data_IF_287217869778
#
_entry.id   IF_287217869778
#
_cell.length_a   1.000
_cell.length_b   1.000
_cell.length_c   1.000
_cell.angle_alpha   90.00
_cell.angle_beta   90.00
_cell.angle_gamma   90.00
#
_symmetry.space_group_name_H-M   'P 1'
#
loop_
_entity.id
_entity.type
_entity.pdbx_description
1 polymer ?
#
# COMPACT_ATOMS: atom_id res chain seq x y z
N UNK A 1 16.57 -18.85 -8.23
CA UNK A 1 16.65 -18.11 -7.34
C UNK A 1 15.46 -17.23 -7.40
N UNK A 2 14.66 -17.13 -6.03
CA UNK A 2 13.50 -16.29 -5.57
C UNK A 2 13.73 -15.11 -6.46
N UNK A 3 13.01 -14.91 -7.16
CA UNK A 3 12.34 -13.16 -8.19
C UNK A 3 12.00 -12.37 -7.23
N UNK A 4 12.39 -11.94 -5.79
CA UNK A 4 12.07 -10.80 -5.38
C UNK A 4 12.51 -9.98 -5.71
N UNK A 5 12.25 -9.28 -6.08
CA UNK A 5 12.20 -7.60 -6.15
C UNK A 5 12.99 -6.92 -4.81
N UNK A 6 13.71 -5.97 -4.50
CA UNK A 6 14.44 -5.56 -3.10
C UNK A 6 13.36 -4.22 -3.08
N UNK A 7 13.56 -3.62 -1.94
CA UNK A 7 12.92 -2.07 -1.63
C UNK A 7 12.79 -1.20 -2.63
N UNK A 8 14.86 -1.12 -3.16
CA UNK A 8 14.66 -0.01 -3.55
C UNK A 8 14.06 -0.03 -4.99
N UNK A 9 14.40 -1.51 -5.56
CA UNK A 9 13.51 -1.69 -7.00
C UNK A 9 12.26 -1.39 -7.21
N UNK A 10 11.51 -2.10 -5.76
CA UNK A 10 9.62 -1.43 -5.74
C UNK A 10 9.72 -0.10 -5.46
N UNK A 11 10.16 0.43 -4.77
CA UNK A 11 10.17 2.09 -5.01
C UNK A 11 10.58 2.80 -6.27
N UNK A 12 11.69 2.28 -6.73
CA UNK A 12 11.95 3.56 -8.31
C UNK A 12 10.71 2.83 -9.39
N UNK A 13 10.10 1.34 -9.56
CA UNK A 13 9.33 0.94 -10.43
C UNK A 13 7.71 1.84 -9.48
N UNK A 14 7.48 2.12 -8.74
CA UNK A 14 6.48 2.75 -8.10
C UNK A 14 6.16 4.30 -8.24
N UNK A 15 7.44 4.60 -8.20
CA UNK A 15 7.72 5.71 -8.66
C UNK A 15 7.37 6.21 -10.02
N UNK A 16 8.28 5.64 -11.04
CA UNK A 16 8.52 5.50 -12.08
C UNK A 16 6.95 5.71 -12.84
N UNK A 17 5.87 4.55 -12.29
CA UNK A 17 4.76 3.90 -13.02
C UNK A 17 4.02 5.70 -12.47
N UNK A 18 3.95 6.15 -11.55
CA UNK A 18 3.51 7.67 -10.97
C UNK A 18 3.89 8.40 -11.33
N UNK A 19 4.96 8.79 -11.76
CA UNK A 19 5.33 9.79 -12.67
C UNK A 19 5.04 9.84 -13.61
N UNK A 20 4.56 8.71 -14.61
CA UNK A 20 4.17 8.04 -16.09
C UNK A 20 2.92 8.53 -16.33
N UNK A 21 1.83 8.62 -14.95
CA UNK A 21 1.03 8.56 -14.44
C UNK A 21 0.44 9.87 -14.54
N UNK A 22 0.93 10.63 -13.83
CA UNK A 22 0.91 12.17 -13.25
C UNK A 22 1.09 13.01 -14.69
N UNK A 23 2.07 12.94 -15.56
CA UNK A 23 2.26 13.22 -16.62
C UNK A 23 1.22 13.00 -17.64
N UNK A 24 0.58 12.28 -17.79
CA UNK A 24 -0.48 11.98 -18.63
C UNK A 24 -2.10 12.63 -18.11
N UNK A 25 -1.98 12.67 -16.80
CA UNK A 25 -2.84 12.90 -15.67
C UNK A 25 -2.83 13.60 -14.57
N UNK A 26 -2.54 14.99 -14.77
CA UNK A 26 -1.43 16.45 -13.88
C UNK A 26 -2.68 16.61 -12.75
N UNK A 27 -3.84 16.63 -12.94
CA UNK A 27 -5.12 16.99 -12.77
C UNK A 27 -5.26 15.87 -10.97
N UNK A 28 -5.24 14.49 -11.39
CA UNK A 28 -5.19 13.24 -10.94
C UNK A 28 -3.98 12.98 -9.89
N UNK A 29 -3.40 13.67 -10.06
CA UNK A 29 -2.00 13.50 -9.14
C UNK A 29 -1.17 14.77 -8.25
N UNK A 30 -2.35 15.72 -7.91
CA UNK A 30 -1.86 16.74 -7.50
C UNK A 30 -1.43 16.73 -5.33
N UNK A 31 -2.39 16.22 -5.23
CA UNK A 31 -2.55 16.47 -3.50
C UNK A 31 -2.67 14.98 -3.08
N UNK A 32 -2.99 13.93 -3.71
CA UNK A 32 -3.63 12.91 -3.33
C UNK A 32 -3.25 11.81 -5.31
N UNK A 33 -2.84 10.50 -5.20
CA UNK A 33 -3.01 9.61 -6.03
C UNK A 33 -4.40 9.60 -6.64
N UNK A 34 -5.36 10.03 -7.31
CA UNK A 34 -6.55 9.48 -7.53
C UNK A 34 -6.48 7.44 -8.02
N UNK A 35 -6.94 6.76 -7.35
CA UNK A 35 -5.71 5.28 -7.03
C UNK A 35 -6.95 4.29 -8.13
N UNK A 36 -8.31 4.60 -8.18
CA UNK A 36 -9.24 4.36 -8.41
C UNK A 36 -9.20 4.62 -10.05
N UNK A 37 -8.60 6.11 -10.89
CA UNK A 37 -8.19 6.13 -11.93
C UNK A 37 -7.04 5.93 -12.30
N UNK A 38 -6.46 5.41 -11.15
CA UNK A 38 -5.08 4.62 -12.18
C UNK A 38 -5.07 3.51 -11.91
N UNK A 39 -6.08 2.34 -11.38
CA UNK A 39 -6.23 1.28 -11.53
C UNK A 39 -6.85 1.06 -12.49
N UNK A 40 -8.17 1.81 -12.82
CA UNK A 40 -9.21 1.68 -14.08
C UNK A 40 -8.91 2.44 -15.11
N UNK A 41 -8.29 3.85 -15.65
CA UNK A 41 -8.02 4.13 -16.58
C UNK A 41 -6.40 3.92 -17.23
N UNK A 42 -5.44 3.94 -16.14
CA UNK A 42 -3.55 3.73 -16.36
C UNK A 42 -3.79 2.35 -16.28
N UNK A 43 -3.95 1.42 -15.79
CA UNK A 43 -3.77 -0.16 -15.73
C UNK A 43 -4.32 -1.34 -16.47
N UNK A 44 -5.61 -0.17 -16.78
CA UNK A 44 -6.75 -0.97 -17.59
C UNK A 44 -7.92 -2.21 -16.92
N UNK A 45 -8.24 -1.86 -15.32
CA UNK A 45 -8.19 -3.23 -14.80
C UNK A 45 -9.82 -2.81 -14.40
N UNK A 46 -10.53 -3.45 -13.91
CA UNK A 46 -11.65 -3.22 -13.42
C UNK A 46 -12.22 -3.45 -11.68
N UNK A 47 -12.94 -2.56 -11.40
CA UNK A 47 -13.01 -2.68 -9.63
C UNK A 47 -14.72 -2.69 -9.51
N UNK A 48 -14.68 -4.02 -8.61
CA UNK A 48 -16.07 -4.31 -8.35
C UNK A 48 -15.96 -4.62 -6.33
N UNK A 49 -17.09 -3.78 -6.39
CA UNK A 49 -17.51 -4.44 -4.20
C UNK A 49 -18.74 -5.63 -4.39
N UNK A 50 -18.68 -5.99 -3.66
CA UNK A 50 -19.64 -7.50 -3.51
C UNK A 50 -19.44 -7.74 -1.68
N UNK A 51 -20.22 -8.48 -1.43
CA UNK A 51 -20.34 -8.74 0.38
C UNK A 51 -20.07 -10.21 0.17
N UNK A 52 -18.46 -10.08 0.56
CA UNK A 52 -17.92 -12.21 0.97
C UNK A 52 -19.19 -12.28 1.54
N UNK A 53 -18.70 -13.80 1.77
CA UNK A 53 -19.28 -14.63 2.58
C UNK A 53 -18.58 -15.65 2.90
N UNK A 54 -17.11 -15.24 2.85
CA UNK A 54 -15.85 -16.01 3.30
C UNK A 54 -15.79 -16.03 5.03
N UNK A 55 -14.97 -17.33 5.17
CA UNK A 55 -14.81 -17.27 6.90
C UNK A 55 -13.80 -16.68 7.17
N UNK A 56 -12.93 -16.37 6.35
CA UNK A 56 -11.54 -15.01 6.46
C UNK A 56 -11.81 -14.06 6.38
N UNK A 57 -12.31 -13.53 7.50
CA UNK A 57 -12.40 -12.04 7.15
C UNK A 57 -11.66 -11.10 7.64
N UNK A 58 -10.10 -11.38 7.41
CA UNK A 58 -9.27 -10.51 7.65
C UNK A 58 -8.56 -10.10 5.88
N UNK A 59 -9.62 -10.98 4.99
CA UNK A 59 -9.23 -10.58 3.43
C UNK A 59 -10.44 -9.42 2.78
N UNK A 60 -10.46 -8.25 2.34
CA UNK A 60 -11.41 -7.01 2.72
C UNK A 60 -11.00 -6.96 0.92
N UNK A 61 -10.01 -7.19 0.19
CA UNK A 61 -10.55 -7.21 -1.23
C UNK A 61 -9.38 -8.63 -2.21
N UNK A 62 -9.53 -8.51 -3.14
CA UNK A 62 -8.58 -9.60 -4.08
C UNK A 62 -8.66 -9.69 -5.36
N UNK A 63 -7.14 -9.61 -6.11
CA UNK A 63 -7.43 -9.42 -7.68
C UNK A 63 -7.90 -10.89 -8.72
N UNK A 64 -9.35 -10.82 -9.24
CA UNK A 64 -9.74 -11.74 -9.85
C UNK A 64 -8.68 -12.74 -10.85
N UNK A 65 -8.89 -14.06 -10.61
CA UNK A 65 -8.10 -14.98 -11.95
C UNK A 65 -8.79 -15.59 -13.32
N UNK A 66 -10.39 -14.70 -12.90
CA UNK A 66 -11.12 -15.98 -13.78
C UNK A 66 -11.85 -17.16 -13.93
N UNK A 67 -10.90 -17.44 -12.79
CA UNK A 67 -11.58 -18.91 -12.56
C UNK A 67 -11.52 -19.27 -11.38
N UNK A 68 -11.22 -19.24 -10.64
CA UNK A 68 -11.67 -19.46 -8.61
C UNK A 68 -13.06 -18.55 -7.89
N UNK A 69 -13.45 -19.54 -7.80
CA UNK A 69 -14.68 -18.76 -7.41
C UNK A 69 -15.18 -18.19 -5.79
N UNK A 70 -15.93 -17.40 -5.94
CA UNK A 70 -15.68 -16.84 -4.18
C UNK A 70 -17.44 -16.61 -3.54
N UNK A 71 -17.67 -17.26 -2.34
CA UNK A 71 -18.76 -17.23 -1.82
C UNK A 71 -19.31 -15.65 -1.52
N UNK A 72 -20.28 -15.16 -1.83
CA UNK A 72 -20.87 -13.90 -2.03
C UNK A 72 -22.30 -14.26 -0.95
N UNK A 73 -22.50 -13.18 -0.20
CA UNK A 73 -23.68 -12.92 0.13
C UNK A 73 -24.69 -11.64 -0.62
N UNK A 74 -25.60 -12.55 -1.61
CA UNK A 74 -26.49 -11.79 -2.59
C UNK A 74 -28.14 -11.96 -2.14
N UNK A 75 -29.29 -11.35 -2.26
CA UNK A 75 -29.85 -11.50 -1.74
C UNK A 75 -30.68 -12.39 -0.81
N UNK A 76 -29.82 -12.52 0.70
CA UNK A 76 -30.00 -13.19 1.75
C UNK A 76 -29.51 -14.43 1.36
N UNK A 77 -28.85 -14.76 0.52
CA UNK A 77 -28.46 -16.41 0.09
C UNK A 77 -26.84 -16.43 0.03
N UNK A 78 -25.80 -17.25 0.34
CA UNK A 78 -24.51 -17.68 0.03
C UNK A 78 -24.33 -18.47 -1.57
N UNK A 79 -23.91 -17.56 -2.36
CA UNK A 79 -23.61 -18.35 -3.54
C UNK A 79 -22.50 -17.97 -3.90
N UNK A 80 -21.70 -18.87 -4.14
CA UNK A 80 -20.40 -19.41 -5.19
C UNK A 80 -20.55 -18.64 -6.84
N UNK A 81 -19.54 -17.34 -6.81
CA UNK A 81 -19.23 -16.51 -7.76
C UNK A 81 -17.72 -16.56 -8.79
N UNK A 82 -17.76 -16.20 -10.07
CA UNK A 82 -16.41 -16.37 -10.48
C UNK A 82 -16.66 -14.98 -11.35
N UNK A 83 -15.54 -14.34 -10.53
CA UNK A 83 -15.28 -12.56 -11.46
C UNK A 83 -14.37 -12.66 -12.57
N UNK A 84 -14.44 -12.11 -13.74
CA UNK A 84 -13.71 -12.13 -14.70
C UNK A 84 -12.54 -11.45 -14.60
N UNK A 85 -11.58 -12.25 -14.66
CA UNK A 85 -10.09 -11.62 -14.63
C UNK A 85 -9.98 -10.23 -14.89
N UNK A 86 -8.47 -10.02 -13.75
CA UNK A 86 -8.49 -8.87 -14.49
C UNK A 86 -9.35 -7.18 -13.25
N UNK A 87 -10.42 -7.89 -12.84
CA UNK A 87 -10.86 -7.57 -12.03
C UNK A 87 -10.67 -7.80 -10.70
N UNK A 88 -10.22 -6.14 -9.95
CA UNK A 88 -9.95 -6.21 -8.11
C UNK A 88 -11.27 -5.88 -7.78
N UNK A 89 -11.63 -6.88 -6.72
CA UNK A 89 -12.84 -7.27 -5.94
C UNK A 89 -12.65 -6.39 -4.72
N UNK A 90 -13.71 -5.84 -4.26
CA UNK A 90 -13.33 -5.10 -2.63
C UNK A 90 -14.31 -5.53 -2.26
N UNK A 91 -14.51 -6.06 -0.56
CA UNK A 91 -15.64 -5.94 0.38
C UNK A 91 -16.80 -4.32 0.63
N UNK A 92 -18.00 -4.19 0.09
CA UNK A 92 -18.85 -3.41 0.16
C UNK A 92 -18.65 -2.63 1.71
N UNK A 93 -18.08 -3.34 2.53
CA UNK A 93 -18.16 -2.53 4.27
C UNK A 93 -16.72 -1.34 3.63
N UNK A 94 -16.14 -1.23 2.96
CA UNK A 94 -15.22 -0.53 2.68
C UNK A 94 -16.16 0.50 1.77
N UNK A 95 -17.08 0.77 1.39
CA UNK A 95 -17.38 2.12 0.61
C UNK A 95 -17.86 2.92 2.34
N UNK A 96 -18.11 2.63 3.66
CA UNK A 96 -18.35 3.67 4.46
C UNK A 96 -17.07 4.90 4.54
N UNK A 97 -17.55 6.02 4.31
CA UNK A 97 -16.82 6.88 4.69
C UNK A 97 -15.65 7.03 5.63
N UNK A 98 -15.73 6.31 6.77
CA UNK A 98 -15.01 5.71 7.62
C UNK A 98 -13.46 5.28 7.37
N UNK A 99 -13.74 4.08 6.20
CA UNK A 99 -13.13 3.26 5.82
C UNK A 99 -12.55 4.00 4.63
N UNK A 100 -12.52 5.01 3.91
CA UNK A 100 -11.77 5.68 2.86
C UNK A 100 -10.54 5.57 3.07
N UNK A 101 -9.19 5.20 4.14
CA UNK A 101 -7.97 5.32 3.67
C UNK A 101 -7.72 3.80 3.68
N UNK A 102 -8.60 2.75 4.33
CA UNK A 102 -8.18 1.57 4.02
C UNK A 102 -8.89 1.16 2.76
N UNK A 103 -9.69 1.70 2.04
CA UNK A 103 -10.75 1.28 0.64
C UNK A 103 -9.27 1.35 -0.68
N UNK A 104 -8.85 2.83 -0.34
CA UNK A 104 -7.90 3.39 -1.08
C UNK A 104 -6.04 2.71 -1.06
N UNK A 105 -6.13 2.20 0.21
CA UNK A 105 -4.96 1.17 0.32
C UNK A 105 -5.04 -0.06 0.05
N UNK A 106 -6.44 -1.18 0.19
CA UNK A 106 -6.26 -2.31 -0.67
C UNK A 106 -6.57 -2.50 -1.91
N UNK A 107 -6.83 -1.21 -2.40
CA UNK A 107 -6.99 -0.92 -3.78
C UNK A 107 -5.28 -0.80 -3.76
N UNK A 108 -5.20 -0.08 -3.75
CA UNK A 108 -3.68 0.08 -3.85
C UNK A 108 -2.58 -1.30 -3.69
N UNK A 109 -2.69 -2.17 -2.93
CA UNK A 109 -2.41 -3.16 -2.72
C UNK A 109 -2.74 -4.57 -3.86
N UNK A 110 -4.21 -4.50 -4.14
CA UNK A 110 -4.53 -5.44 -4.98
C UNK A 110 -3.75 -5.05 -6.41
N UNK A 111 -3.75 -3.24 -6.52
CA UNK A 111 -3.21 -3.04 -8.23
C UNK A 111 -1.38 -3.89 -8.09
N UNK A 112 -0.62 -3.31 -7.17
CA UNK A 112 0.59 -3.61 -6.76
C UNK A 112 0.54 -5.69 -7.05
N UNK A 113 0.28 -6.05 -6.33
CA UNK A 113 -0.23 -7.38 -6.83
C UNK A 113 -0.21 -8.02 -8.04
N UNK A 114 -0.93 -7.35 -9.12
CA UNK A 114 -1.42 -6.89 -10.94
C UNK A 114 0.08 -6.39 -11.16
N UNK A 115 1.09 -5.62 -11.04
CA UNK A 115 2.03 -4.93 -11.29
C UNK A 115 3.42 -5.75 -11.44
N UNK A 116 3.11 -6.48 -9.76
CA UNK A 116 4.11 -7.33 -9.32
C UNK A 116 4.18 -8.39 -10.58
N UNK A 117 3.02 -9.18 -10.93
CA UNK A 117 3.28 -10.59 -11.89
C UNK A 117 3.54 -9.63 -13.04
N UNK A 118 3.17 -8.95 -13.38
CA UNK A 118 3.64 -8.59 -14.89
C UNK A 118 4.97 -7.95 -14.98
N UNK A 119 5.99 -7.48 -13.77
CA UNK A 119 7.10 -7.49 -13.84
C UNK A 119 7.96 -8.71 -13.73
N UNK A 120 7.43 -9.64 -12.69
CA UNK A 120 8.19 -10.99 -12.59
C UNK A 120 7.80 -11.75 -14.36
N UNK A 121 6.69 -11.99 -14.52
CA UNK A 121 6.75 -12.51 -16.44
C UNK A 121 7.34 -11.67 -17.38
N UNK A 122 7.58 -10.71 -16.95
CA UNK A 122 8.49 -10.04 -18.02
C UNK A 122 10.12 -10.46 -17.67
N UNK A 123 10.38 -10.15 -16.65
CA UNK A 123 11.70 -10.89 -16.37
C UNK A 123 11.73 -12.39 -16.77
N UNK A 124 10.88 -12.94 -16.09
CA UNK A 124 11.27 -14.44 -16.97
C UNK A 124 11.03 -14.74 -18.27
N UNK A 125 10.52 -13.99 -19.29
CA UNK A 125 10.27 -13.66 -20.47
C UNK A 125 11.97 -13.36 -20.90
N UNK A 126 12.22 -12.08 -20.27
CA UNK A 126 13.83 -11.90 -20.82
C UNK A 126 14.62 -12.97 -20.23
N UNK A 127 14.69 -13.49 -19.51
CA UNK A 127 15.39 -14.60 -18.66
C UNK A 127 14.94 -15.83 -19.72
N UNK A 128 14.64 -16.16 -20.79
CA UNK A 128 14.83 -17.38 -21.36
C UNK A 128 16.05 -17.94 -21.64
N UNK A 129 15.75 -19.15 -20.57
CA UNK A 129 16.96 -20.03 -19.65
C UNK A 129 17.16 -20.00 -18.29
N UNK A 130 15.71 -20.07 -17.84
CA UNK A 130 16.07 -21.31 -15.96
C UNK A 130 14.38 -21.07 -15.97
N UNK A 131 13.92 -22.54 -16.34
CA UNK A 131 12.32 -22.97 -16.16
C UNK A 131 12.46 -22.78 -14.92
N UNK A 132 11.03 -22.24 -14.20
CA UNK A 132 10.79 -21.76 -13.14
C UNK A 132 10.90 -23.72 -13.20
N UNK A 133 11.18 -24.30 -11.88
CA UNK A 133 11.01 -25.48 -11.72
C UNK A 133 9.53 -26.33 -11.58
N UNK A 134 8.56 -26.57 -11.92
CA UNK A 134 7.14 -26.54 -12.05
C UNK A 134 7.35 -27.76 -11.07
N UNK A 135 8.65 -28.76 -11.02
CA UNK A 135 8.67 -30.19 -10.64
C UNK A 135 9.19 -30.27 -9.25
N UNK A 136 9.59 -28.71 -8.23
CA UNK A 136 10.34 -28.32 -7.55
C UNK A 136 9.20 -28.64 -6.33
N UNK A 137 9.28 -30.41 -5.37
CA UNK A 137 8.53 -30.05 -4.55
C UNK A 137 8.85 -28.85 -3.31
N UNK A 138 8.21 -27.89 -3.10
CA UNK A 138 8.48 -26.95 -1.83
C UNK A 138 7.57 -27.56 -0.64
N UNK A 139 8.38 -27.06 0.59
CA UNK A 139 8.13 -27.75 2.01
C UNK A 139 7.07 -26.57 2.17
N UNK A 140 6.49 -26.85 3.08
CA UNK A 140 4.93 -25.83 3.95
C UNK A 140 5.67 -24.43 4.29
N UNK A 141 6.91 -24.70 4.50
CA UNK A 141 7.22 -23.41 5.00
C UNK A 141 7.85 -22.60 4.20
N UNK A 142 8.20 -23.14 3.13
CA UNK A 142 9.07 -22.47 1.60
C UNK A 142 7.74 -21.79 1.28
N UNK A 143 6.25 -22.46 0.99
CA UNK A 143 5.02 -21.97 0.69
C UNK A 143 4.89 -20.60 1.72
N UNK A 144 4.89 -20.58 2.43
CA UNK A 144 4.46 -19.92 3.56
C UNK A 144 5.38 -18.39 3.34
N UNK A 145 6.90 -18.73 3.35
CA UNK A 145 7.76 -17.44 3.22
C UNK A 145 7.59 -16.69 1.88
N UNK A 146 7.64 -17.49 1.02
CA UNK A 146 6.72 -17.16 -0.36
C UNK A 146 5.49 -15.73 -0.20
N UNK A 147 4.60 -16.43 0.21
CA UNK A 147 3.29 -15.67 0.65
C UNK A 147 4.28 -14.55 1.32
N UNK A 148 4.67 -14.87 2.51
CA UNK A 148 4.50 -13.35 3.34
C UNK A 148 5.63 -12.48 2.49
N UNK A 149 6.48 -12.98 1.86
CA UNK A 149 7.46 -11.92 0.72
C UNK A 149 6.35 -11.32 -0.69
N UNK A 150 5.13 -11.61 -0.80
CA UNK A 150 4.72 -11.23 -1.98
C UNK A 150 3.71 -10.24 -1.51
N UNK A 151 3.21 -10.44 -0.04
CA UNK A 151 2.16 -10.05 0.38
C UNK A 151 2.91 -8.34 0.71
N UNK A 152 4.16 -8.77 1.36
CA UNK A 152 5.23 -7.62 2.42
C UNK A 152 5.89 -6.76 0.91
N UNK A 153 5.66 -7.21 -0.32
CA UNK A 153 6.45 -6.44 -1.29
C UNK A 153 4.95 -5.63 -2.15
N UNK A 154 3.96 -6.16 -1.81
CA UNK A 154 2.48 -5.31 -2.15
C UNK A 154 2.16 -4.48 -1.57
N UNK A 155 2.55 -4.40 -0.20
CA UNK A 155 2.64 -3.75 0.36
C UNK A 155 3.29 -2.45 0.57
N UNK A 156 4.46 -2.62 0.56
CA UNK A 156 5.67 -1.52 0.07
C UNK A 156 5.24 -0.95 -1.38
N UNK A 157 5.05 -1.53 -1.97
CA UNK A 157 4.45 -1.06 -3.38
C UNK A 157 3.49 -0.31 -3.22
N UNK A 158 2.28 -0.77 -2.61
CA UNK A 158 0.96 -0.12 -2.41
C UNK A 158 1.08 1.67 -1.48
N UNK A 159 1.88 1.11 -0.58
CA UNK A 159 2.44 2.41 0.16
C UNK A 159 3.20 3.56 -1.03
N UNK A 160 4.03 3.20 -1.77
CA UNK A 160 4.93 3.74 -2.51
C UNK A 160 4.21 4.77 -3.74
N UNK A 161 3.09 3.94 -4.31
CA UNK A 161 2.11 4.23 -5.33
C UNK A 161 1.07 4.99 -4.80
N UNK A 162 0.56 5.19 -3.63
CA UNK A 162 -0.53 6.05 -2.76
C UNK A 162 0.46 7.12 -2.10
N UNK A 163 1.77 7.18 -1.65
CA UNK A 163 2.88 8.09 -0.90
C UNK A 163 3.98 8.11 -1.71
N UNK A 164 4.01 8.83 -3.21
CA UNK A 164 5.28 8.88 -3.87
C UNK A 164 5.97 10.56 -3.25
N UNK A 165 7.22 10.00 -3.21
CA UNK A 165 8.47 10.74 -2.59
C UNK A 165 7.96 12.62 -2.63
N UNK A 166 7.34 12.74 -4.43
CA UNK A 166 6.72 14.40 -4.10
C UNK A 166 5.44 14.83 -3.79
N UNK A 167 4.93 13.80 -3.28
CA UNK A 167 3.00 14.00 -2.91
C UNK A 167 3.96 14.53 -1.55
N UNK A 168 4.72 13.34 -0.66
CA UNK A 168 5.15 13.16 0.63
C UNK A 168 5.84 14.92 1.00
N UNK A 169 6.83 14.98 -0.05
CA UNK A 169 7.82 16.35 0.20
C UNK A 169 6.48 17.29 -0.28
N UNK A 170 5.55 17.75 -0.62
CA UNK A 170 4.71 18.75 -0.64
C UNK A 170 3.92 18.68 0.11
N UNK A 171 3.47 17.65 1.27
CA UNK A 171 2.59 17.69 2.26
C UNK A 171 3.48 17.97 3.87
N UNK A 172 4.95 17.80 3.38
CA UNK A 172 6.14 18.22 4.78
C UNK A 172 6.28 19.44 4.03
N UNK A 173 5.87 20.22 3.33
CA UNK A 173 6.32 21.48 3.17
C UNK A 173 5.48 22.41 3.61
N UNK A 174 3.93 21.59 3.07
CA UNK A 174 2.86 22.22 3.93
C UNK A 174 2.67 22.71 4.82
N UNK A 175 2.71 21.58 5.67
CA UNK A 175 2.27 21.36 7.23
C UNK A 175 3.87 21.62 8.09
N UNK A 176 4.78 21.41 7.61
CA UNK A 176 6.19 21.80 8.59
C UNK A 176 7.34 22.17 7.89
N UNK A 177 6.66 23.37 6.72
CA UNK A 177 7.93 24.03 6.46
C UNK A 177 9.43 23.36 5.48
N UNK A 178 9.05 21.92 5.29
CA UNK A 178 9.80 21.20 4.78
C UNK A 178 10.87 20.96 6.26
N UNK A 179 10.45 21.06 7.53
CA UNK A 179 11.45 20.45 8.37
C UNK A 179 10.64 19.19 9.14
N UNK A 180 12.22 18.26 9.11
CA UNK A 180 11.58 16.99 9.87
C UNK A 180 11.18 16.80 11.11
N UNK A 181 9.92 15.59 10.97
CA UNK A 181 9.40 15.69 12.32
C UNK A 181 10.23 14.79 13.56
N UNK A 182 9.76 15.27 14.31
CA UNK A 182 10.64 14.81 15.43
C UNK A 182 9.82 13.60 15.72
N UNK A 183 10.79 12.40 16.30
CA UNK A 183 10.49 11.04 16.03
C UNK A 183 11.21 10.48 17.85
N UNK A 184 10.65 10.55 18.99
CA UNK A 184 11.50 10.47 20.90
C UNK A 184 11.29 8.66 20.60
N UNK A 185 12.16 7.86 20.40
CA UNK A 185 12.18 6.68 20.28
C UNK A 185 11.80 6.22 19.01
N UNK A 186 11.15 5.22 19.29
CA UNK A 186 10.88 4.35 18.00
C UNK A 186 9.20 4.74 17.84
N UNK A 187 8.21 5.72 18.69
CA UNK A 187 7.03 5.62 18.17
C UNK A 187 6.33 6.85 18.71
N UNK A 188 6.85 8.24 19.35
CA UNK A 188 6.47 8.89 20.04
C UNK A 188 7.01 10.46 19.37
N UNK A 189 5.74 11.05 19.20
CA UNK A 189 5.77 12.29 19.07
C UNK A 189 4.91 13.36 19.67
N UNK A 190 5.58 14.80 19.41
CA UNK A 190 4.84 15.96 20.35
C UNK A 190 3.80 16.18 19.99
N UNK A 191 3.05 16.73 21.02
CA UNK A 191 1.50 16.99 20.71
C UNK A 191 1.50 17.54 19.16
N UNK A 192 2.19 18.78 19.12
CA UNK A 192 2.16 19.69 17.64
C UNK A 192 2.79 18.59 16.23
N UNK A 193 3.78 17.64 17.06
CA UNK A 193 4.29 16.70 15.92
C UNK A 193 3.08 15.59 15.65
N UNK A 194 2.07 15.73 16.19
CA UNK A 194 0.84 14.79 16.13
C UNK A 194 -0.25 15.13 15.31
N UNK A 195 -0.08 16.61 15.39
CA UNK A 195 -1.17 17.54 14.77
C UNK A 195 -0.51 17.49 13.48
N UNK A 196 0.62 17.84 13.11
CA UNK A 196 1.11 17.81 11.60
C UNK A 196 1.03 16.79 11.10
N UNK A 197 1.27 15.46 11.62
CA UNK A 197 1.09 13.95 11.28
C UNK A 197 -0.04 13.48 10.82
N UNK A 198 -1.20 14.41 11.56
CA UNK A 198 -2.49 14.16 11.09
C UNK A 198 -3.54 14.68 10.24
N UNK A 199 -2.68 16.17 10.06
CA UNK A 199 -3.06 16.96 8.84
C UNK A 199 -2.53 16.17 7.56
N UNK A 200 -1.07 16.02 7.08
CA UNK A 200 -0.74 14.96 6.42
C UNK A 200 -1.21 14.10 6.24
N UNK A 201 -1.85 13.17 7.00
CA UNK A 201 -2.39 12.21 6.71
C UNK A 201 -3.82 12.19 5.99
N UNK A 202 -4.16 13.38 6.46
CA UNK A 202 -5.74 13.70 6.05
C UNK A 202 -5.23 14.35 4.48
N UNK A 203 -4.44 15.29 4.25
CA UNK A 203 -3.83 15.54 2.64
C UNK A 203 -3.51 14.58 1.88
N UNK A 204 -3.22 13.98 2.38
CA UNK A 204 -2.66 12.46 1.13
C UNK A 204 -4.04 11.41 1.41
N UNK A 205 -4.81 11.51 2.09
CA UNK A 205 -5.66 10.38 2.12
C UNK A 205 -5.67 9.10 2.81
N UNK A 206 -4.18 9.09 3.53
CA UNK A 206 -3.80 7.87 4.16
C UNK A 206 -4.17 7.86 5.55
N UNK A 207 -3.80 6.61 6.03
CA UNK A 207 -4.10 5.98 7.79
C UNK A 207 -2.61 7.16 8.66
N UNK A 208 -2.75 7.45 9.73
CA UNK A 208 -1.66 7.79 10.20
C UNK A 208 -0.37 6.85 10.22
N UNK A 209 -0.99 5.92 10.69
CA UNK A 209 0.34 4.79 10.79
C UNK A 209 0.54 4.50 9.22
N UNK A 210 0.07 4.10 8.43
CA UNK A 210 0.75 3.93 6.87
C UNK A 210 1.35 5.60 6.42
N UNK A 211 1.27 6.40 7.06
CA UNK A 211 2.32 7.65 7.00
C UNK A 211 3.44 7.78 8.00
N UNK A 212 3.17 7.33 8.77
CA UNK A 212 4.44 6.74 9.84
C UNK A 212 4.98 5.94 9.30
N UNK A 213 4.66 4.55 8.74
CA UNK A 213 5.89 4.25 8.17
C UNK A 213 6.43 4.77 6.78
N UNK A 214 5.74 5.13 5.91
CA UNK A 214 6.51 6.06 5.11
C UNK A 214 7.33 7.06 4.91
N UNK A 215 7.25 7.56 5.99
CA UNK A 215 8.18 8.59 6.48
C UNK A 215 9.30 8.20 6.86
N UNK A 216 9.49 7.37 7.81
CA UNK A 216 10.19 6.37 8.42
C UNK A 216 11.20 5.97 6.81
N UNK A 217 10.70 5.25 6.07
CA UNK A 217 10.98 4.45 5.00
C UNK A 217 11.59 5.24 3.76
N UNK A 218 11.51 6.42 3.90
CA UNK A 218 11.58 7.71 3.05
C UNK A 218 12.81 8.70 4.03
N UNK A 219 13.06 8.24 5.14
CA UNK A 219 14.16 8.89 6.18
C UNK A 219 13.42 10.22 6.19
N UNK A 220 12.70 10.55 6.56
CA UNK A 220 11.59 11.68 6.22
C UNK A 220 11.29 11.91 8.05
N UNK A 221 11.93 11.48 9.05
CA UNK A 221 11.67 11.45 10.14
C UNK A 221 13.40 12.16 11.20
N UNK A 222 12.97 12.92 12.25
CA UNK A 222 13.90 13.29 13.29
C UNK A 222 14.35 12.54 14.05
N UNK A 223 15.14 11.27 14.65
CA UNK A 223 15.10 10.93 15.29
C UNK A 223 15.91 11.20 16.88
N UNK A 224 15.02 11.27 17.88
CA UNK A 224 15.75 11.64 19.37
C UNK A 224 15.46 10.83 20.22
N UNK A 225 16.17 11.19 21.15
CA UNK A 225 16.07 9.92 22.47
C UNK A 225 14.81 10.09 23.28
N UNK A 226 14.22 8.94 24.00
CA UNK A 226 13.08 9.03 24.84
C UNK A 226 12.94 10.32 25.94
N UNK A 227 14.23 9.97 26.50
CA UNK A 227 15.10 10.86 27.68
C UNK A 227 14.64 12.53 27.44
N UNK A 228 14.81 12.67 26.09
CA UNK A 228 14.45 14.30 25.86
C UNK A 228 12.98 14.71 26.03
N UNK A 229 12.04 13.73 25.55
CA UNK A 229 11.15 13.70 25.57
C UNK A 229 10.12 13.86 26.87
N UNK A 230 10.68 13.07 27.98
CA UNK A 230 10.32 12.99 29.36
C UNK A 230 10.53 14.22 30.10
N UNK A 231 12.24 15.09 29.80
CA UNK A 231 12.78 15.74 30.52
C UNK A 231 11.85 17.31 29.71
N UNK A 232 11.75 17.61 28.72
CA UNK A 232 11.69 18.75 27.85
C UNK A 232 10.20 19.19 28.01
N UNK A 233 9.38 17.62 27.12
CA UNK A 233 8.07 17.88 26.99
C UNK A 233 7.04 17.59 28.27
N UNK A 234 7.56 16.48 28.72
CA UNK A 234 6.57 15.81 30.19
C UNK A 234 7.32 16.93 31.08
N UNK A 235 8.38 17.51 30.94
CA UNK A 235 8.88 18.28 32.33
C UNK A 235 9.03 17.44 33.84
N UNK A 236 9.46 15.53 33.42
CA UNK A 236 9.28 14.76 34.45
C UNK A 236 10.66 14.15 34.22
N UNK A 237 11.21 13.74 36.17
CA UNK A 237 12.61 13.60 35.84
C UNK A 237 13.23 14.41 36.89
N UNK A 238 13.02 16.11 37.37
CA UNK A 238 13.41 16.93 38.16
C UNK A 238 14.75 17.40 37.48
N UNK A 239 14.72 18.84 37.28
CA UNK A 239 15.96 19.72 37.70
C UNK A 239 15.51 20.52 38.94
#
# INVERSE_FOLDING_TARGET
MSNYLSRAELEEISHGLIEVYAKQNPKKAVQSIDIEHFITDFLMLKIEYTSFAEDDYSKVGFMADGETPILLHSNGEIIPFVFPKNTIVLDKYLLAEKEYGRRRFTMAHEASHHILGKVQTTQETARFHSEYDNDRVYSKEEVLQMFQSAEWQADTMAASLLMPRFLVENALHKFADSKLIKLYGDTTFTADGKAIMRNMANYLGVSYKALIIRLTHLNMLEKHDISEYISQELKLGGA
#
